data_IF_550610753717
#
_entry.id   IF_550610753717
#
_cell.length_a   1.000
_cell.length_b   1.000
_cell.length_c   1.000
_cell.angle_alpha   90.00
_cell.angle_beta   90.00
_cell.angle_gamma   90.00
#
_symmetry.space_group_name_H-M   'P 1'
#
loop_
_entity.id
_entity.type
_entity.pdbx_description
1 polymer ?
#
# COMPACT_ATOMS: atom_id res chain seq x y z
N UNK A 1 32.19 14.51 9.44
CA UNK A 1 30.92 14.94 9.66
C UNK A 1 30.12 13.51 8.85
N UNK A 2 29.76 12.50 9.46
CA UNK A 2 29.41 11.74 9.01
C UNK A 2 28.31 11.74 8.58
N UNK A 3 27.78 11.37 7.08
CA UNK A 3 26.53 11.79 6.04
C UNK A 3 25.23 10.91 6.97
N UNK A 4 24.47 11.62 7.04
CA UNK A 4 23.16 10.75 7.80
C UNK A 4 22.78 9.73 6.59
N UNK A 5 23.48 8.11 7.32
CA UNK A 5 23.24 7.07 6.34
C UNK A 5 21.42 7.36 6.20
N UNK A 6 20.66 7.66 5.33
CA UNK A 6 19.15 7.22 4.94
C UNK A 6 19.01 6.09 6.16
N UNK A 7 17.62 6.25 7.05
CA UNK A 7 17.36 5.04 7.63
C UNK A 7 17.03 4.31 6.41
N UNK A 8 17.07 2.89 6.41
CA UNK A 8 16.19 2.13 5.80
C UNK A 8 15.08 1.83 6.47
N UNK A 9 13.76 2.23 5.63
CA UNK A 9 12.64 2.94 6.35
C UNK A 9 12.39 1.15 6.52
N UNK A 10 11.92 0.92 8.15
CA UNK A 10 11.76 -0.27 8.27
C UNK A 10 10.79 -0.57 6.96
N UNK A 11 11.33 -2.55 6.81
CA UNK A 11 10.54 -2.90 5.56
C UNK A 11 9.10 -3.24 5.96
N UNK A 12 8.55 -2.97 6.94
CA UNK A 12 6.85 -3.07 7.59
C UNK A 12 6.04 -2.07 7.21
N UNK A 13 6.84 -0.63 7.17
CA UNK A 13 6.05 0.53 7.22
C UNK A 13 5.82 1.04 5.41
N UNK A 14 7.20 0.67 4.62
CA UNK A 14 6.98 1.00 2.57
C UNK A 14 5.59 -0.05 2.61
N UNK A 15 5.72 -1.37 2.75
CA UNK A 15 4.68 -2.34 2.28
C UNK A 15 3.27 -1.91 2.87
N UNK A 16 3.00 -1.25 4.33
CA UNK A 16 1.53 -1.20 4.82
C UNK A 16 1.30 0.35 4.33
N UNK A 17 1.82 1.22 3.99
CA UNK A 17 1.76 2.26 3.07
C UNK A 17 1.21 2.55 2.04
N UNK A 18 2.04 1.58 1.14
CA UNK A 18 1.30 0.97 -0.28
C UNK A 18 0.13 0.24 -0.12
N UNK A 19 -0.33 -0.57 1.00
CA UNK A 19 -1.89 -0.99 0.81
C UNK A 19 -2.40 0.03 1.06
N UNK A 20 -2.35 0.96 2.14
CA UNK A 20 -3.35 1.98 2.46
C UNK A 20 -3.86 3.00 1.40
N UNK A 21 -2.78 3.38 0.86
CA UNK A 21 -2.38 4.25 -0.55
C UNK A 21 -3.41 3.84 -1.69
N UNK A 22 -3.38 2.13 -1.39
CA UNK A 22 -3.97 1.40 -2.43
C UNK A 22 -5.54 1.77 -2.36
N UNK A 23 -5.45 1.05 -0.57
CA UNK A 23 -7.16 1.19 -0.46
C UNK A 23 -7.88 3.00 -0.84
N UNK A 24 -7.04 4.17 -0.86
CA UNK A 24 -7.40 5.02 -1.27
C UNK A 24 -8.09 5.70 -2.47
N UNK A 25 -6.79 5.52 -3.16
CA UNK A 25 -7.13 5.77 -4.50
C UNK A 25 -8.18 4.42 -5.27
N UNK A 26 -8.03 3.15 -5.28
CA UNK A 26 -8.74 2.15 -5.13
C UNK A 26 -10.50 2.78 -4.95
N UNK A 27 -10.38 3.00 -3.51
CA UNK A 27 -11.70 3.52 -3.48
C UNK A 27 -12.62 4.98 -4.10
N UNK A 28 -11.24 5.41 -4.43
CA UNK A 28 -11.79 6.87 -5.07
C UNK A 28 -11.97 6.98 -6.85
N UNK A 29 -11.36 6.17 -7.30
CA UNK A 29 -11.51 6.28 -8.91
C UNK A 29 -11.24 4.35 -9.30
N UNK A 30 -11.43 3.49 -8.72
CA UNK A 30 -11.44 2.17 -8.63
C UNK A 30 -9.97 1.64 -9.43
N UNK A 31 -9.93 0.09 -9.20
CA UNK A 31 -8.57 -0.21 -9.41
C UNK A 31 -8.33 -0.51 -10.74
N UNK A 32 -9.13 -0.28 -11.92
CA UNK A 32 -8.54 -0.25 -13.34
C UNK A 32 -7.87 1.32 -13.70
N UNK A 33 -8.50 2.42 -12.79
CA UNK A 33 -7.87 3.32 -13.54
C UNK A 33 -7.11 3.93 -12.04
N UNK A 34 -6.73 3.33 -11.55
CA UNK A 34 -5.34 3.46 -10.85
C UNK A 34 -4.10 2.74 -11.57
N UNK A 35 -3.10 3.58 -11.30
CA UNK A 35 -1.68 3.43 -11.85
C UNK A 35 -0.91 3.16 -10.88
N UNK A 36 0.38 2.54 -10.76
CA UNK A 36 1.75 1.89 -10.19
C UNK A 36 1.95 3.40 -9.87
N UNK A 37 2.18 4.38 -10.39
CA UNK A 37 2.71 5.59 -10.33
C UNK A 37 2.19 6.65 -9.58
N UNK A 38 0.61 6.03 -9.38
CA UNK A 38 -0.45 6.73 -8.42
C UNK A 38 -0.28 5.78 -6.92
N UNK A 39 -0.22 4.91 -7.37
CA UNK A 39 0.29 4.00 -5.81
C UNK A 39 1.93 4.79 -5.26
N UNK A 40 2.61 5.15 -5.88
CA UNK A 40 3.66 5.30 -5.31
C UNK A 40 3.75 6.75 -5.00
N UNK A 41 2.94 7.92 -5.41
CA UNK A 41 2.98 9.05 -5.43
C UNK A 41 2.14 9.02 -3.72
N UNK A 42 0.73 7.86 -3.74
CA UNK A 42 -0.03 8.22 -3.20
C UNK A 42 0.69 7.64 -1.12
N UNK A 43 1.78 6.46 -1.65
CA UNK A 43 2.35 6.11 -0.28
C UNK A 43 3.44 6.85 -0.08
N UNK A 44 4.35 7.96 -0.88
CA UNK A 44 5.51 8.15 -0.86
C UNK A 44 6.65 7.28 -0.57
N UNK A 45 6.09 6.74 -1.46
CA UNK A 45 7.26 5.85 -1.88
C UNK A 45 7.58 5.57 -3.30
N UNK A 46 9.27 5.27 -3.72
CA UNK A 46 9.49 5.02 -5.04
C UNK A 46 9.21 3.77 -5.71
N UNK A 47 9.25 4.02 -7.12
CA UNK A 47 8.84 2.55 -8.00
C UNK A 47 9.98 1.12 -7.88
N UNK A 48 10.82 1.90 -7.17
CA UNK A 48 11.78 0.99 -7.04
C UNK A 48 11.72 -0.01 -5.74
N UNK A 49 10.99 0.70 -4.78
CA UNK A 49 10.73 0.55 -3.42
C UNK A 49 9.21 -0.49 -3.93
N UNK A 50 8.51 -0.02 -4.67
CA UNK A 50 7.11 -0.43 -4.68
C UNK A 50 7.39 -1.89 -5.73
N UNK A 51 8.36 -2.19 -6.50
CA UNK A 51 8.80 -3.18 -7.13
C UNK A 51 9.34 -4.55 -6.32
N UNK A 52 10.01 -3.88 -5.37
CA UNK A 52 10.50 -4.65 -4.15
C UNK A 52 9.56 -5.48 -3.08
N UNK A 53 8.26 -4.91 -3.32
CA UNK A 53 7.44 -5.31 -2.46
C UNK A 53 6.26 -5.96 -3.63
N UNK A 54 6.05 -5.72 -4.56
CA UNK A 54 4.93 -5.86 -5.35
C UNK A 54 5.72 -6.01 -6.69
N UNK A 55 5.11 -7.37 -7.45
CA UNK A 55 5.85 -7.20 -8.60
C UNK A 55 4.96 -6.55 -9.53
N UNK A 56 3.42 -6.75 -9.64
CA UNK A 56 3.00 -6.27 -10.06
C UNK A 56 1.73 -5.58 -9.52
N UNK A 57 0.50 -4.48 -10.23
CA UNK A 57 -0.42 -4.00 -9.69
C UNK A 57 -1.44 -4.63 -9.23
N UNK A 58 -1.92 -5.85 -9.75
CA UNK A 58 -2.47 -7.00 -9.29
C UNK A 58 -2.14 -7.89 -8.16
N UNK A 59 -0.83 -7.88 -7.70
CA UNK A 59 -0.50 -8.52 -6.39
C UNK A 59 -0.53 -7.42 -5.45
N UNK A 60 -0.72 -6.36 -5.53
CA UNK A 60 -1.02 -4.77 -4.64
C UNK A 60 -2.34 -5.30 -4.22
N UNK A 61 -3.15 -5.16 -5.38
CA UNK A 61 -4.71 -5.28 -5.22
C UNK A 61 -5.03 -6.39 -4.41
N UNK A 62 -4.80 -7.56 -4.64
CA UNK A 62 -5.02 -9.07 -4.09
C UNK A 62 -4.93 -8.86 -2.49
N UNK A 63 -3.77 -8.39 -2.53
CA UNK A 63 -2.79 -7.95 -0.94
C UNK A 63 -3.70 -6.69 -0.60
N UNK A 64 -3.74 -5.64 -0.90
CA UNK A 64 -4.77 -4.50 -0.16
C UNK A 64 -6.56 -5.29 -0.52
N UNK A 65 -6.75 -6.55 -0.88
CA UNK A 65 -8.11 -6.74 -0.63
C UNK A 65 -7.96 -7.54 0.75
N UNK A 66 -6.93 -8.56 0.52
CA UNK A 66 -6.67 -9.02 1.83
C UNK A 66 -6.81 -8.55 3.25
N UNK A 67 -5.98 -7.33 3.07
CA UNK A 67 -5.78 -6.88 4.07
C UNK A 67 -7.07 -5.76 4.58
N UNK A 68 -7.85 -5.66 3.90
CA UNK A 68 -9.34 -4.66 4.33
C UNK A 68 -9.99 -5.74 4.54
N UNK A 69 -10.58 -7.27 3.99
CA UNK A 69 -11.11 -8.01 4.57
C UNK A 69 -11.06 -8.16 6.18
N UNK A 70 -10.00 -8.79 6.17
CA UNK A 70 -8.99 -8.76 7.93
C UNK A 70 -9.56 -7.38 8.82
N UNK A 71 -9.44 -6.19 8.26
CA UNK A 71 -9.60 -4.70 9.11
C UNK A 71 -10.90 -4.78 9.31
N UNK A 72 -12.25 -4.91 8.40
CA UNK A 72 -13.12 -5.01 7.95
C UNK A 72 -14.17 -5.83 8.61
N UNK A 73 -14.01 -7.01 8.98
CA UNK A 73 -14.87 -8.35 9.28
C UNK A 73 -14.96 -7.49 10.91
N UNK A 74 -13.77 -7.47 11.19
CA UNK A 74 -13.53 -7.11 12.76
C UNK A 74 -14.58 -5.77 13.27
N UNK A 75 -14.84 -4.44 12.32
CA UNK A 75 -15.74 -3.53 12.51
C UNK A 75 -17.50 -4.37 11.95
N UNK A 76 -17.69 -4.94 11.28
CA UNK A 76 -18.90 -5.63 11.18
C UNK A 76 -19.41 -6.66 12.13
N UNK A 77 -18.13 -7.38 12.67
CA UNK A 77 -18.69 -8.63 13.86
C UNK A 77 -19.02 -8.02 15.41
N UNK A 78 -18.75 -6.53 15.30
CA UNK A 78 -19.36 -5.81 16.20
C UNK A 78 -20.02 -4.77 16.57
N UNK A 79 -20.83 -4.45 15.44
CA UNK A 79 -22.31 -4.30 14.92
C UNK A 79 -23.78 -5.17 15.73
N UNK A 80 -23.67 -4.56 16.48
CA UNK A 80 -25.03 -4.66 17.42
C UNK A 80 -26.55 -5.13 16.75
#
# INVERSE_FOLDING_TARGET
MPRPTKQSPERGHARTRLLEAARDVIRRKGFAATSVDDLCQSAGVTKGAFFHHFKTKDALGVAAANFWTETTSALFASAP
#
